data_IF_112715318375
#
_entry.id   IF_112715318375
#
_cell.length_a   1.000
_cell.length_b   1.000
_cell.length_c   1.000
_cell.angle_alpha   90.00
_cell.angle_beta   90.00
_cell.angle_gamma   90.00
#
_symmetry.space_group_name_H-M   'P 1'
#
loop_
_entity.id
_entity.type
_entity.pdbx_description
1 polymer ?
#
# COMPACT_ATOMS: atom_id res chain seq x y z
N UNK A 1 -17.82 8.67 61.81
CA UNK A 1 -16.11 8.74 60.62
C UNK A 1 -16.53 7.45 59.47
N UNK A 2 -17.98 7.66 58.59
CA UNK A 2 -17.78 6.35 57.75
C UNK A 2 -17.15 6.49 56.63
N UNK A 3 -16.26 7.15 56.59
CA UNK A 3 -14.99 7.85 55.27
C UNK A 3 -14.21 6.50 54.99
N UNK A 4 -13.44 5.91 55.50
CA UNK A 4 -12.46 5.08 55.34
C UNK A 4 -12.53 3.89 54.35
N UNK A 5 -14.09 2.90 54.73
CA UNK A 5 -14.30 1.60 53.79
C UNK A 5 -14.52 2.25 52.54
N UNK A 6 -15.40 3.52 52.39
CA UNK A 6 -15.96 3.62 51.11
C UNK A 6 -15.09 4.09 49.88
N UNK A 7 -13.81 5.14 50.68
CA UNK A 7 -12.96 5.89 50.12
C UNK A 7 -11.82 4.43 49.92
N UNK A 8 -10.99 3.08 49.97
CA UNK A 8 -10.56 1.89 49.46
C UNK A 8 -11.66 1.48 48.50
N UNK A 9 -12.53 1.35 48.94
CA UNK A 9 -13.47 0.44 47.48
C UNK A 9 -13.59 1.06 46.20
N UNK A 10 -13.78 2.34 46.43
CA UNK A 10 -13.81 3.25 45.35
C UNK A 10 -12.26 3.37 44.47
N UNK A 11 -11.12 3.54 45.33
CA UNK A 11 -9.62 3.43 45.27
C UNK A 11 -9.38 2.20 44.16
N UNK A 12 -9.73 1.17 44.75
CA UNK A 12 -9.68 -0.33 43.76
C UNK A 12 -10.54 -0.26 42.81
N UNK A 13 -11.58 0.31 42.86
CA UNK A 13 -12.87 -0.09 41.30
C UNK A 13 -12.04 1.12 40.38
N UNK A 14 -11.24 2.33 40.74
CA UNK A 14 -10.71 3.29 39.78
C UNK A 14 -9.82 2.93 39.26
N UNK A 15 -9.04 1.99 40.04
CA UNK A 15 -7.97 1.79 39.66
C UNK A 15 -8.06 0.34 38.29
N UNK A 16 -9.28 -0.48 38.67
CA UNK A 16 -9.38 -1.24 37.93
C UNK A 16 -10.44 -0.81 36.57
N UNK A 17 -10.70 -0.31 36.37
CA UNK A 17 -11.51 1.03 35.52
C UNK A 17 -10.29 1.23 34.78
N UNK A 18 -9.24 2.39 35.61
CA UNK A 18 -7.82 2.92 34.58
C UNK A 18 -7.15 1.84 33.99
N UNK A 19 -7.36 0.88 34.58
CA UNK A 19 -6.01 -0.77 34.51
C UNK A 19 -6.81 -1.20 32.46
N UNK A 20 -8.19 -1.29 32.75
CA UNK A 20 -8.96 -1.73 31.88
C UNK A 20 -9.42 -0.69 30.60
N UNK A 21 -9.39 0.59 30.91
CA UNK A 21 -9.13 1.38 29.83
C UNK A 21 -8.00 1.70 29.15
N UNK A 22 -7.11 1.56 30.18
CA UNK A 22 -5.38 1.37 29.50
C UNK A 22 -4.93 0.20 28.40
N UNK A 23 -5.53 -0.67 28.61
CA UNK A 23 -5.16 -1.86 28.05
C UNK A 23 -6.49 -1.85 26.99
N UNK A 24 -7.74 -1.29 26.82
CA UNK A 24 -7.99 -1.35 25.68
C UNK A 24 -7.81 -0.17 24.96
N UNK A 25 -7.23 1.01 25.22
CA UNK A 25 -6.79 2.14 24.60
C UNK A 25 -5.28 1.74 23.80
N UNK A 26 -4.59 1.00 24.36
CA UNK A 26 -3.64 -0.02 23.94
C UNK A 26 -3.77 -0.70 22.73
N UNK A 27 -4.56 -1.47 23.12
CA UNK A 27 -5.15 -2.72 21.84
C UNK A 27 -5.50 -1.73 20.47
N UNK A 28 -6.22 -0.56 20.85
CA UNK A 28 -6.77 0.11 19.58
C UNK A 28 -5.99 0.63 19.01
N UNK A 29 -4.70 1.26 19.53
CA UNK A 29 -3.53 1.96 19.46
C UNK A 29 -3.11 0.80 18.44
N UNK A 30 -2.80 -0.19 18.95
CA UNK A 30 -1.65 -1.27 17.75
C UNK A 30 -2.66 -1.72 16.80
N UNK A 31 -3.85 -1.46 16.93
CA UNK A 31 -5.13 -2.28 15.83
C UNK A 31 -4.94 -0.70 14.84
N UNK A 32 -4.83 0.22 15.07
CA UNK A 32 -4.73 1.41 14.31
C UNK A 32 -3.68 2.02 13.78
N UNK A 33 -2.63 0.99 14.31
CA UNK A 33 -1.30 1.11 13.50
C UNK A 33 -1.03 0.36 12.87
N UNK A 34 -1.66 -1.10 13.29
CA UNK A 34 -1.45 -2.04 12.17
C UNK A 34 -2.18 -2.72 10.96
N UNK A 35 -3.26 -1.91 10.90
CA UNK A 35 -4.34 -1.65 10.05
C UNK A 35 -4.14 -0.48 9.23
N UNK A 36 -3.09 -0.62 7.97
CA UNK A 36 -3.14 0.63 6.80
C UNK A 36 -4.64 0.88 6.21
N UNK A 37 -5.41 1.65 7.24
CA UNK A 37 -6.94 2.33 6.39
C UNK A 37 -6.68 2.83 5.45
N UNK A 38 -5.30 3.82 5.75
CA UNK A 38 -5.12 4.42 4.79
C UNK A 38 -4.37 4.23 3.30
N UNK A 39 -3.83 2.90 3.62
CA UNK A 39 -3.69 2.08 2.21
C UNK A 39 -4.62 1.80 1.08
N UNK A 40 -5.38 1.02 2.11
CA UNK A 40 -6.88 1.03 1.14
C UNK A 40 -8.15 2.19 1.06
N UNK A 41 -7.91 2.93 1.28
CA UNK A 41 -8.21 4.44 1.30
C UNK A 41 -7.72 5.19 0.04
N UNK A 42 -6.28 4.94 -0.38
CA UNK A 42 -5.66 5.18 -1.53
C UNK A 42 -5.46 4.17 -2.61
N UNK A 43 -5.68 2.82 -2.56
CA UNK A 43 -6.13 2.18 -3.52
C UNK A 43 -7.56 2.41 -3.87
N UNK A 44 -8.69 2.35 -3.30
CA UNK A 44 -9.74 2.98 -3.62
C UNK A 44 -9.93 4.09 -4.45
N UNK A 45 -9.19 5.50 -4.00
CA UNK A 45 -8.96 6.66 -4.64
C UNK A 45 -8.20 6.27 -6.20
N UNK A 46 -7.64 5.35 -5.82
CA UNK A 46 -6.72 5.35 -7.40
C UNK A 46 -7.56 4.44 -8.18
N UNK A 47 -8.17 3.14 -7.65
CA UNK A 47 -9.14 2.58 -8.63
C UNK A 47 -10.28 3.44 -8.95
N UNK A 48 -11.01 4.46 -8.39
CA UNK A 48 -11.81 5.50 -8.93
C UNK A 48 -11.34 6.01 -9.89
N UNK A 49 -10.14 7.06 -9.70
CA UNK A 49 -9.10 8.04 -10.65
C UNK A 49 -9.06 6.73 -11.94
N UNK A 50 -8.63 5.98 -11.80
CA UNK A 50 -8.40 5.04 -12.77
C UNK A 50 -9.22 5.05 -13.96
N UNK A 51 -10.50 4.54 -13.59
CA UNK A 51 -11.82 3.96 -13.84
C UNK A 51 -12.35 5.67 -15.07
N UNK A 52 -12.36 6.09 -14.08
CA UNK A 52 -12.40 7.93 -14.20
C UNK A 52 -11.17 8.26 -15.61
N UNK A 53 -10.49 7.68 -15.36
CA UNK A 53 -9.44 7.92 -16.55
C UNK A 53 -9.32 7.13 -18.14
N UNK A 54 -10.04 5.84 -17.70
CA UNK A 54 -9.65 4.97 -18.82
C UNK A 54 -10.96 5.09 -19.59
N UNK A 55 -12.41 5.75 -19.15
CA UNK A 55 -13.72 5.92 -19.15
C UNK A 55 -13.22 7.69 -20.16
N UNK A 56 -12.77 8.46 -19.95
CA UNK A 56 -12.46 9.27 -20.44
C UNK A 56 -11.36 8.88 -21.51
N UNK A 57 -10.29 8.44 -21.77
CA UNK A 57 -9.51 8.26 -22.63
C UNK A 57 -10.06 7.33 -23.60
N UNK A 58 -11.54 6.49 -23.62
CA UNK A 58 -12.35 5.80 -24.55
C UNK A 58 -12.60 6.95 -25.75
N UNK A 59 -12.56 8.21 -25.91
CA UNK A 59 -13.37 9.21 -25.72
C UNK A 59 -12.29 10.29 -26.62
N UNK A 60 -11.09 9.71 -26.78
CA UNK A 60 -9.59 10.53 -27.70
C UNK A 60 -8.90 11.22 -26.52
N UNK A 61 -8.69 10.77 -25.42
CA UNK A 61 -7.58 11.32 -24.57
C UNK A 61 -6.13 11.11 -24.60
N UNK A 62 -6.09 9.75 -25.73
CA UNK A 62 -5.07 9.11 -26.04
C UNK A 62 -3.59 10.73 -26.62
N UNK A 63 -3.99 11.21 -27.42
CA UNK A 63 -3.67 12.23 -27.85
C UNK A 63 -2.91 13.73 -26.88
N UNK A 64 -3.39 13.49 -25.57
CA UNK A 64 -3.65 14.58 -24.98
C UNK A 64 -2.17 14.72 -23.75
N UNK A 65 -1.38 15.98 -23.96
CA UNK A 65 -0.08 15.84 -23.52
C UNK A 65 -0.23 15.45 -22.38
N UNK A 66 1.17 14.99 -21.81
CA UNK A 66 1.61 14.51 -20.54
C UNK A 66 0.64 15.20 -19.53
N UNK A 67 1.02 16.45 -19.50
CA UNK A 67 0.51 17.32 -18.70
C UNK A 67 -0.37 17.48 -18.45
N UNK A 68 -1.39 17.49 -19.21
CA UNK A 68 -3.45 17.52 -19.23
C UNK A 68 -3.37 15.90 -17.77
N UNK A 69 -2.50 14.95 -18.46
CA UNK A 69 -2.93 13.70 -17.41
C UNK A 69 -1.60 13.95 -15.88
N UNK A 70 -0.94 14.76 -16.01
CA UNK A 70 -0.85 15.24 -14.67
C UNK A 70 -1.07 15.99 -14.11
N UNK A 71 -1.94 16.93 -14.57
CA UNK A 71 -3.02 18.08 -13.75
C UNK A 71 -4.18 17.08 -14.08
N UNK A 72 -4.68 16.16 -14.80
CA UNK A 72 -5.95 15.63 -14.13
C UNK A 72 -5.54 14.89 -12.92
N UNK A 73 -4.35 14.18 -12.63
CA UNK A 73 -3.27 13.22 -11.19
C UNK A 73 -3.53 14.00 -10.00
N UNK A 74 -3.30 15.66 -10.49
CA UNK A 74 -3.50 16.58 -9.39
C UNK A 74 -4.96 16.60 -8.57
N UNK A 75 -5.88 17.05 -9.91
CA UNK A 75 -7.06 17.20 -9.51
C UNK A 75 -7.61 16.04 -8.71
N UNK A 76 -7.24 14.59 -8.81
CA UNK A 76 -7.86 13.60 -8.04
C UNK A 76 -7.05 13.45 -6.78
N UNK A 77 -6.62 14.35 -6.27
CA UNK A 77 -5.40 14.49 -4.92
C UNK A 77 -4.65 13.47 -4.95
N UNK A 78 -3.70 13.44 -6.08
CA UNK A 78 -2.79 11.58 -6.05
C UNK A 78 -1.39 12.67 -6.41
N UNK A 79 -1.09 13.81 -5.41
CA UNK A 79 0.19 14.24 -5.37
C UNK A 79 1.53 13.66 -5.24
N UNK A 80 2.21 14.05 -6.74
CA UNK A 80 3.20 13.11 -6.97
C UNK A 80 3.19 11.91 -8.26
N UNK A 81 1.80 11.47 -7.90
CA UNK A 81 1.06 10.11 -9.15
C UNK A 81 1.92 10.14 -10.65
N UNK A 82 1.92 9.44 -10.73
CA UNK A 82 2.79 8.73 -12.14
C UNK A 82 1.38 8.60 -12.58
N UNK A 83 1.46 8.68 -14.29
CA UNK A 83 0.61 7.95 -15.10
C UNK A 83 0.95 7.67 -16.18
N UNK A 84 1.25 6.21 -17.07
CA UNK A 84 1.62 5.62 -17.63
C UNK A 84 0.67 4.97 -18.46
N UNK A 85 0.90 4.90 -19.63
CA UNK A 85 0.24 4.12 -20.95
C UNK A 85 1.04 3.33 -21.70
N UNK A 86 1.01 2.24 -21.84
CA UNK A 86 1.04 1.24 -22.53
C UNK A 86 0.76 0.61 -23.81
N UNK A 87 1.41 0.63 -24.54
CA UNK A 87 0.56 0.10 -25.93
C UNK A 87 0.79 -1.49 -25.87
N UNK A 88 -0.19 -1.69 -27.26
CA UNK A 88 -0.47 -3.24 -26.93
C UNK A 88 1.06 -4.24 -27.29
N UNK A 89 2.00 -3.16 -27.64
CA UNK A 89 3.29 -3.48 -27.85
C UNK A 89 4.11 -3.57 -26.80
N UNK A 90 4.12 -3.86 -25.82
CA UNK A 90 4.93 -3.30 -24.60
C UNK A 90 5.87 -1.83 -24.95
N UNK A 91 4.99 -0.82 -25.51
CA UNK A 91 5.98 0.35 -25.93
C UNK A 91 4.98 1.04 -24.99
N UNK A 92 5.80 2.20 -24.25
CA UNK A 92 5.43 3.52 -22.86
C UNK A 92 4.98 4.48 -24.38
N UNK A 93 4.14 4.75 -24.43
CA UNK A 93 3.47 5.95 -25.58
C UNK A 93 3.52 6.99 -24.83
N UNK A 94 3.03 7.05 -23.23
CA UNK A 94 2.74 8.12 -22.91
C UNK A 94 3.14 8.09 -21.36
N UNK A 95 4.32 9.02 -20.72
CA UNK A 95 4.68 8.81 -19.44
C UNK A 95 4.64 10.19 -18.86
N UNK A 96 4.20 10.61 -17.46
CA UNK A 96 3.99 12.13 -16.98
C UNK A 96 5.28 12.42 -16.11
N UNK A 97 6.15 11.59 -15.69
CA UNK A 97 7.60 11.43 -15.30
C UNK A 97 8.78 10.57 -16.14
N UNK A 98 8.54 11.04 -17.00
CA UNK A 98 9.91 10.74 -18.22
C UNK A 98 11.41 10.65 -17.36
N UNK A 99 12.37 9.07 -17.21
CA UNK A 99 12.98 9.20 -16.69
C UNK A 99 13.17 8.12 -15.24
N UNK A 100 12.04 7.24 -15.08
CA UNK A 100 12.29 6.37 -13.86
C UNK A 100 11.70 5.41 -14.51
N UNK A 101 12.44 3.91 -14.07
CA UNK A 101 12.42 2.84 -14.89
C UNK A 101 11.29 2.06 -14.20
N UNK A 102 10.34 1.85 -15.04
CA UNK A 102 9.21 0.96 -14.37
C UNK A 102 9.41 -0.58 -14.62
N UNK A 103 9.11 -1.19 -13.51
CA UNK A 103 9.33 -2.72 -13.64
C UNK A 103 8.72 -3.42 -14.68
N UNK A 104 9.44 -3.97 -15.06
CA UNK A 104 9.10 -4.71 -16.53
C UNK A 104 7.79 -5.72 -16.43
N UNK A 105 7.62 -6.72 -15.01
CA UNK A 105 6.62 -7.19 -14.33
C UNK A 105 5.25 -6.84 -14.33
N UNK A 106 5.28 -5.53 -14.00
CA UNK A 106 3.94 -4.45 -14.09
C UNK A 106 3.83 -3.90 -15.24
N UNK A 107 5.02 -3.84 -16.11
CA UNK A 107 4.57 -3.81 -17.88
C UNK A 107 3.62 -5.23 -18.28
N UNK A 108 4.66 -6.08 -17.91
CA UNK A 108 3.65 -7.63 -18.81
C UNK A 108 2.43 -7.86 -17.85
N UNK A 109 2.25 -7.86 -16.70
CA UNK A 109 0.95 -7.68 -15.78
C UNK A 109 -0.20 -6.78 -16.56
N UNK A 110 0.51 -5.72 -17.01
CA UNK A 110 -0.44 -4.81 -17.20
C UNK A 110 -1.37 -5.57 -18.93
N UNK A 111 -1.06 -5.55 -19.51
CA UNK A 111 -1.02 -6.12 -20.91
C UNK A 111 -2.36 -7.84 -20.69
N UNK A 112 -1.96 -8.03 -19.77
CA UNK A 112 -2.59 -9.31 -19.29
C UNK A 112 -4.06 -9.37 -19.40
N UNK A 113 -4.90 -7.77 -19.99
CA UNK A 113 -5.98 -7.38 -20.10
C UNK A 113 -6.92 -7.35 -18.72
N UNK A 114 -6.26 -7.77 -17.70
CA UNK A 114 -6.80 -7.83 -16.35
C UNK A 114 -6.85 -6.76 -15.27
N UNK A 115 -7.38 -6.09 -14.62
CA UNK A 115 -6.86 -4.63 -14.01
C UNK A 115 -5.77 -5.69 -12.85
N UNK A 116 -5.03 -5.22 -12.47
CA UNK A 116 -3.94 -5.58 -11.19
C UNK A 116 -3.52 -4.62 -10.56
N UNK A 117 -3.38 -5.18 -8.84
CA UNK A 117 -2.71 -3.91 -8.15
C UNK A 117 -1.46 -4.44 -7.07
N UNK A 118 -0.44 -3.45 -6.78
CA UNK A 118 0.04 -3.92 -6.02
C UNK A 118 1.35 -3.16 -5.87
N UNK A 119 2.42 -3.53 -4.83
CA UNK A 119 2.91 -2.40 -5.22
C UNK A 119 4.56 -3.24 -5.37
N UNK A 120 5.53 -2.34 -5.60
CA UNK A 120 6.94 -2.51 -5.85
C UNK A 120 8.29 -1.57 -5.23
N UNK A 121 9.28 -2.11 -4.90
CA UNK A 121 9.96 -1.51 -4.55
C UNK A 121 10.28 -1.80 -2.97
N UNK A 122 11.18 -1.31 -2.49
CA UNK A 122 11.71 -1.93 -0.74
C UNK A 122 11.40 -1.34 0.43
N UNK A 123 10.35 -1.36 0.80
CA UNK A 123 10.58 -1.28 2.22
C UNK A 123 9.49 0.33 2.46
N UNK A 124 9.91 1.69 2.67
CA UNK A 124 10.28 3.01 2.76
C UNK A 124 10.06 3.57 1.27
N UNK A 125 10.54 2.67 0.00
CA UNK A 125 10.04 3.71 -0.87
C UNK A 125 9.56 2.73 -1.55
N UNK A 126 8.53 1.43 -0.80
CA UNK A 126 7.01 1.22 -1.69
C UNK A 126 6.71 1.61 -2.95
N UNK A 127 6.15 1.93 -3.69
CA UNK A 127 5.56 2.74 -5.02
C UNK A 127 4.23 1.60 -5.00
N UNK A 128 2.77 2.01 -4.80
CA UNK A 128 1.90 1.44 -4.73
C UNK A 128 1.68 1.33 -6.51
N UNK A 129 1.22 0.51 -7.34
CA UNK A 129 0.49 0.66 -8.73
C UNK A 129 -0.92 -0.28 -9.00
N UNK A 130 -1.60 0.16 -10.07
CA UNK A 130 -2.91 -0.21 -10.96
C UNK A 130 -2.79 0.26 -11.89
N UNK A 131 -2.75 -1.12 -12.41
CA UNK A 131 -3.47 -1.22 -14.06
C UNK A 131 -4.99 -1.46 -14.38
N UNK A 132 -4.83 -0.37 -15.37
CA UNK A 132 -6.53 -0.75 -15.73
C UNK A 132 -5.97 -0.39 -17.07
N UNK A 133 -7.00 -1.94 -18.03
CA UNK A 133 -7.01 -2.03 -19.24
C UNK A 133 -7.41 -1.02 -19.79
N UNK A 134 -7.24 -0.85 -20.97
CA UNK A 134 -8.10 0.31 -21.83
C UNK A 134 -8.44 -0.41 -23.08
N UNK A 135 -9.95 0.26 -24.04
CA UNK A 135 -10.16 -0.38 -25.21
C UNK A 135 -8.69 0.03 -26.42
N UNK A 136 -8.60 -0.86 -26.92
CA UNK A 136 -7.72 -1.26 -27.80
C UNK A 136 -6.12 -2.18 -27.45
N UNK A 137 -6.63 -2.88 -26.34
CA UNK A 137 -5.39 -3.56 -25.97
C UNK A 137 -4.21 -2.63 -25.15
N UNK A 138 -4.50 -1.38 -24.73
CA UNK A 138 -3.53 -0.86 -24.31
C UNK A 138 -4.51 -0.56 -22.41
N UNK A 139 -2.81 -0.27 -21.79
CA UNK A 139 -3.00 -0.25 -20.46
C UNK A 139 -2.59 0.80 -19.47
N UNK A 140 -3.25 1.57 -19.03
CA UNK A 140 -3.10 2.72 -18.15
C UNK A 140 -2.49 2.22 -16.82
N UNK A 141 -1.30 2.78 -16.27
CA UNK A 141 -0.65 1.85 -15.01
C UNK A 141 -0.61 3.31 -14.36
N UNK A 142 -1.32 3.52 -13.52
CA UNK A 142 -1.09 4.72 -12.32
C UNK A 142 0.32 4.46 -11.07
N UNK A 143 0.55 4.99 -11.04
CA UNK A 143 2.12 4.84 -10.12
C UNK A 143 2.13 5.97 -9.03
N UNK A 144 1.69 5.92 -7.54
CA UNK A 144 1.85 6.10 -6.58
C UNK A 144 2.82 6.21 -5.25
N UNK A 145 3.63 7.11 -5.02
CA UNK A 145 4.63 6.77 -3.47
C UNK A 145 3.85 6.45 -2.67
N UNK A 146 3.62 5.11 -2.02
CA UNK A 146 3.37 4.72 -0.53
C UNK A 146 3.58 5.95 0.36
N UNK A 147 2.69 6.55 0.99
CA UNK A 147 2.54 7.15 2.04
C UNK A 147 3.58 6.85 2.93
N UNK A 148 4.31 7.15 3.76
CA UNK A 148 5.02 6.90 4.84
C UNK A 148 4.40 7.32 6.04
N UNK A 149 3.76 6.58 6.68
CA UNK A 149 2.90 6.16 7.99
C UNK A 149 4.46 6.41 8.48
N UNK A 150 4.60 7.52 9.32
CA UNK A 150 5.47 7.71 10.13
C UNK A 150 5.56 6.99 10.99
N UNK A 151 5.81 5.33 11.26
CA UNK A 151 5.73 4.62 11.94
C UNK A 151 7.09 5.43 13.28
N UNK A 152 6.20 6.23 14.32
CA UNK A 152 6.97 6.33 15.36
C UNK A 152 7.60 5.36 16.07
N UNK A 153 9.19 5.31 16.19
CA UNK A 153 10.35 5.15 16.75
C UNK A 153 10.22 3.90 17.87
N UNK A 154 9.10 4.31 18.92
CA UNK A 154 8.43 3.08 19.69
C UNK A 154 8.19 1.59 19.74
N UNK A 155 7.74 1.23 18.29
CA UNK A 155 7.90 0.64 18.18
C UNK A 155 8.95 -0.33 17.80
N UNK A 156 10.06 0.27 17.20
CA UNK A 156 11.47 -0.80 17.27
C UNK A 156 11.85 -1.40 18.75
N UNK A 157 11.56 -0.98 19.58
CA UNK A 157 12.27 -1.46 21.07
C UNK A 157 11.24 -2.79 21.25
N UNK A 158 10.18 -3.31 20.67
CA UNK A 158 9.11 -4.46 20.99
C UNK A 158 9.73 -5.65 20.20
N UNK A 159 10.48 -5.43 19.03
CA UNK A 159 10.33 -6.19 18.16
C UNK A 159 11.67 -7.24 18.20
N UNK A 160 12.55 -7.03 19.22
CA UNK A 160 13.83 -7.70 19.50
C UNK A 160 13.74 -9.09 20.10
N UNK A 161 13.08 -9.59 20.61
CA UNK A 161 12.48 -10.80 20.77
C UNK A 161 12.09 -12.50 20.54
N UNK A 162 12.18 -11.60 19.03
CA UNK A 162 11.48 -13.15 18.08
C UNK A 162 12.42 -13.68 16.94
N UNK A 163 13.77 -13.11 17.24
CA UNK A 163 15.16 -13.93 16.59
C UNK A 163 15.37 -15.14 17.03
N UNK A 164 15.53 -15.65 18.26
CA UNK A 164 16.46 -16.72 19.21
C UNK A 164 15.55 -17.93 18.89
N UNK A 165 15.34 -18.62 17.52
CA UNK A 165 15.03 -19.91 17.13
C UNK A 165 16.30 -20.37 16.46
N UNK A 166 17.08 -21.21 16.90
CA UNK A 166 18.08 -21.35 15.91
C UNK A 166 17.48 -22.64 15.13
N UNK A 167 17.50 -22.45 13.84
CA UNK A 167 17.53 -23.71 12.92
C UNK A 167 17.63 -24.95 13.12
N UNK A 168 16.70 -26.11 12.40
CA UNK A 168 17.60 -27.32 12.45
C UNK A 168 18.03 -27.39 11.39
N UNK A 169 19.07 -28.16 12.12
CA UNK A 169 20.69 -28.62 11.12
C UNK A 169 20.31 -28.63 9.55
N UNK A 170 21.71 -28.53 9.10
CA UNK A 170 21.62 -28.54 7.22
C UNK A 170 22.74 -30.19 6.84
N UNK A 171 21.68 -31.13 6.93
CA UNK A 171 21.95 -32.50 6.65
C UNK A 171 20.38 -33.21 6.58
N UNK A 172 20.11 -33.16 4.66
CA UNK A 172 20.18 -34.21 4.44
C UNK A 172 19.76 -33.30 2.44
N UNK A 173 20.40 -33.88 2.26
CA UNK A 173 20.66 -34.15 0.12
C UNK A 173 21.73 -34.72 0.19
N UNK A 174 22.18 -35.65 -0.37
CA UNK A 174 21.64 -35.51 -2.01
C UNK A 174 21.23 -37.15 -2.82
N UNK A 175 21.05 -36.75 -3.74
CA UNK A 175 21.07 -38.74 -4.96
C UNK A 175 19.50 -39.05 -4.99
N UNK A 176 18.95 -39.02 -6.41
CA UNK A 176 19.15 -39.49 -7.51
C UNK A 176 18.20 -39.24 -8.63
N UNK A 177 18.79 -38.97 -9.40
CA UNK A 177 18.07 -38.88 -10.88
C UNK A 177 18.08 -40.32 -11.73
N UNK A 178 17.61 -40.34 -13.24
CA UNK A 178 16.85 -40.07 -13.67
C UNK A 178 16.21 -41.59 -13.81
N UNK A 179 15.10 -42.12 -14.54
CA UNK A 179 14.93 -42.98 -15.65
C UNK A 179 13.24 -42.41 -16.05
#
# INVERSE_FOLDING_TARGET
MPGSLQSRLLLTYLLVIALVLALVGVSLLVFLVSNPVAERALYQRMEAAGKLMAERQARGFFSASPDRLAAALDRLELPGGRAVVVEPDASVSLDTKMGEPLPQKVVTQSLSGVSTRGAFGDGASAVLYVTLPVEDGRALILLVARPKLRTSPFWAMISFDRCSRPAPSPWSSPFCSPG
#
